data_IF_713992956752
#
_entry.id   IF_713992956752
#
_cell.length_a   1.000
_cell.length_b   1.000
_cell.length_c   1.000
_cell.angle_alpha   90.00
_cell.angle_beta   90.00
_cell.angle_gamma   90.00
#
_symmetry.space_group_name_H-M   'P 1'
#
loop_
_entity.id
_entity.type
_entity.pdbx_description
1 polymer ?
#
# COMPACT_ATOMS: atom_id res chain seq x y z
N UNK A 1 -23.25 -2.82 -7.99
CA UNK A 1 -23.43 -1.34 -8.18
C UNK A 1 -21.73 -1.31 -8.96
N UNK A 2 -22.01 -1.28 -10.46
CA UNK A 2 -20.88 -1.22 -11.49
C UNK A 2 -20.00 -0.43 -10.78
N UNK A 3 -18.11 -0.91 -11.09
CA UNK A 3 -17.26 0.60 -10.35
C UNK A 3 -17.06 1.49 -11.95
N UNK A 4 -17.20 2.73 -11.36
CA UNK A 4 -17.10 3.44 -12.72
C UNK A 4 -16.07 3.43 -13.90
N UNK A 5 -16.18 3.51 -15.13
CA UNK A 5 -15.37 3.00 -16.11
C UNK A 5 -14.08 3.91 -16.25
N UNK A 6 -13.91 5.00 -15.26
CA UNK A 6 -12.84 5.35 -15.52
C UNK A 6 -11.39 4.76 -14.72
N UNK A 7 -11.68 3.34 -14.40
CA UNK A 7 -10.68 2.67 -13.74
C UNK A 7 -10.51 1.77 -14.81
N UNK A 8 -10.94 1.63 -15.93
CA UNK A 8 -10.16 0.44 -17.03
C UNK A 8 -8.98 0.29 -17.48
N UNK A 9 -8.25 1.44 -17.75
CA UNK A 9 -7.14 1.51 -17.94
C UNK A 9 -5.56 1.23 -16.77
N UNK A 10 -6.31 0.82 -15.73
CA UNK A 10 -5.24 0.13 -14.73
C UNK A 10 -5.01 -1.63 -15.00
N UNK A 11 -6.12 -1.98 -16.15
CA UNK A 11 -6.10 -3.52 -16.06
C UNK A 11 -5.85 -3.68 -17.49
N UNK A 12 -5.28 -2.91 -18.48
CA UNK A 12 -4.41 -3.14 -19.42
C UNK A 12 -3.53 -3.27 -20.18
N UNK A 13 -2.59 -2.58 -18.98
CA UNK A 13 -0.82 -2.64 -19.27
C UNK A 13 -0.60 -4.21 -19.48
N UNK A 14 0.70 -4.53 -20.55
CA UNK A 14 1.00 -5.66 -20.64
C UNK A 14 1.55 -6.46 -19.72
N UNK A 15 1.61 -7.78 -19.15
CA UNK A 15 2.64 -8.73 -18.61
C UNK A 15 2.17 -8.21 -16.62
N UNK A 16 1.92 -9.25 -16.60
CA UNK A 16 2.77 -10.11 -15.07
C UNK A 16 2.11 -10.46 -13.93
N UNK A 17 0.96 -10.43 -13.26
CA UNK A 17 0.97 -11.05 -12.17
C UNK A 17 0.32 -12.69 -12.08
N UNK A 18 1.53 -13.42 -12.16
CA UNK A 18 1.04 -14.57 -12.16
C UNK A 18 0.22 -15.45 -11.05
N UNK A 19 0.79 -15.29 -10.04
CA UNK A 19 0.23 -15.87 -8.40
C UNK A 19 -0.64 -14.69 -7.83
N UNK A 20 -1.32 -15.38 -7.27
CA UNK A 20 -2.56 -14.55 -6.30
C UNK A 20 -2.84 -15.28 -5.47
N UNK A 21 -3.41 -14.88 -4.16
CA UNK A 21 -3.94 -15.21 -2.73
C UNK A 21 -4.99 -13.89 -2.25
N UNK A 22 -5.69 -14.79 -1.31
CA UNK A 22 -6.83 -13.87 -0.87
C UNK A 22 -6.36 -13.97 0.71
N UNK A 23 -6.14 -12.60 1.81
CA UNK A 23 -6.01 -12.62 3.27
C UNK A 23 -7.07 -12.50 3.75
N UNK A 24 -7.38 -12.89 4.67
CA UNK A 24 -7.86 -11.97 5.60
C UNK A 24 -7.94 -11.11 6.31
N UNK A 25 -8.61 -9.67 6.49
CA UNK A 25 -7.94 -9.40 8.04
C UNK A 25 -8.65 -8.17 8.15
N UNK A 26 -8.57 -7.60 9.21
CA UNK A 26 -9.31 -6.76 10.73
C UNK A 26 -9.60 -5.51 9.50
N UNK A 27 -9.30 -5.23 8.55
CA UNK A 27 -9.84 -3.94 7.28
C UNK A 27 -10.35 -4.78 6.22
N UNK A 28 -10.85 -5.82 6.46
CA UNK A 28 -11.77 -6.73 5.36
C UNK A 28 -10.08 -8.11 4.46
N UNK A 29 -10.72 -8.51 3.71
CA UNK A 29 -10.11 -9.22 2.69
C UNK A 29 -9.33 -8.26 1.75
N UNK A 30 -7.87 -8.96 1.37
CA UNK A 30 -6.69 -8.17 0.44
C UNK A 30 -6.47 -9.36 -0.17
N UNK A 31 -6.77 -8.87 -1.47
CA UNK A 31 -5.96 -9.96 -2.95
C UNK A 31 -4.59 -9.56 -2.81
N UNK A 32 -3.68 -10.52 -3.12
CA UNK A 32 -2.30 -10.05 -2.98
C UNK A 32 -1.45 -10.66 -4.09
N UNK A 33 -1.19 -9.63 -5.39
CA UNK A 33 -0.85 -10.67 -6.61
C UNK A 33 0.64 -10.43 -6.70
N UNK A 34 1.25 -11.29 -7.40
CA UNK A 34 2.69 -11.28 -7.52
C UNK A 34 3.47 -12.23 -9.06
N UNK A 35 4.42 -11.10 -9.63
CA UNK A 35 5.03 -11.72 -10.16
C UNK A 35 6.05 -13.15 -9.80
N UNK A 36 6.74 -13.27 -10.60
CA UNK A 36 8.40 -13.64 -10.27
C UNK A 36 9.11 -12.91 -9.35
N UNK A 37 9.36 -11.46 -9.96
CA UNK A 37 10.40 -10.45 -9.06
C UNK A 37 9.48 -10.24 -7.64
N UNK A 38 8.22 -10.27 -7.43
CA UNK A 38 7.62 -9.12 -6.13
C UNK A 38 6.52 -9.27 -6.42
N UNK A 39 5.85 -8.63 -5.29
CA UNK A 39 4.74 -8.53 -5.29
C UNK A 39 4.19 -6.91 -6.68
N UNK A 40 3.35 -7.09 -6.61
CA UNK A 40 2.83 -6.08 -7.67
C UNK A 40 1.55 -5.39 -7.56
N UNK A 41 0.84 -5.83 -7.05
CA UNK A 41 -0.31 -5.31 -6.25
C UNK A 41 -1.32 -5.80 -4.82
N UNK A 42 -1.43 -4.85 -4.34
CA UNK A 42 -2.66 -5.27 -3.23
C UNK A 42 -3.79 -4.40 -3.54
N UNK A 43 -5.09 -5.08 -3.04
CA UNK A 43 -6.43 -4.78 -3.68
C UNK A 43 -6.89 -4.82 -2.47
N UNK A 44 -8.20 -3.60 -1.93
CA UNK A 44 -9.50 -4.61 -0.54
C UNK A 44 -10.38 -5.25 -1.63
N UNK A 45 -10.79 -6.00 -1.42
CA UNK A 45 -11.81 -6.81 -1.39
C UNK A 45 -10.93 -8.60 -2.23
N UNK A 46 -11.86 -9.60 -2.80
CA UNK A 46 -11.68 -10.69 -2.67
C UNK A 46 -11.47 -11.29 -4.20
N UNK A 47 -10.33 -9.99 -4.93
CA UNK A 47 -9.53 -10.44 -6.24
C UNK A 47 -8.89 -11.70 -6.60
N UNK A 48 -9.59 -12.59 -6.62
CA UNK A 48 -8.60 -13.31 -6.74
C UNK A 48 -8.48 -13.77 -8.44
N UNK A 49 -6.75 -13.68 -8.90
CA UNK A 49 -6.12 -13.98 -10.19
C UNK A 49 -5.29 -14.77 -9.86
N UNK A 50 -4.48 -15.78 -11.13
CA UNK A 50 -3.41 -16.23 -11.37
C UNK A 50 -3.62 -17.79 -10.16
N UNK A 51 -2.05 -18.72 -10.49
CA UNK A 51 -1.55 -19.72 -9.46
C UNK A 51 -1.80 -19.29 -8.03
N UNK A 52 -2.31 -20.11 -7.29
CA UNK A 52 -2.64 -19.99 -5.93
C UNK A 52 -1.20 -19.98 -5.04
N UNK A 53 -0.01 -20.76 -5.55
CA UNK A 53 0.96 -20.95 -4.28
C UNK A 53 1.79 -20.50 -5.36
N UNK A 54 3.04 -19.49 -4.14
CA UNK A 54 4.46 -19.06 -4.93
C UNK A 54 5.03 -18.66 -3.73
N UNK A 55 6.48 -19.03 -3.33
CA UNK A 55 7.41 -18.35 -2.20
C UNK A 55 7.08 -16.97 -1.88
N UNK A 56 6.54 -16.04 -3.28
CA UNK A 56 6.50 -14.02 -2.94
C UNK A 56 4.65 -14.50 -1.91
N UNK A 57 3.76 -15.14 -2.75
CA UNK A 57 2.46 -14.73 -2.37
C UNK A 57 2.33 -15.59 -0.68
N UNK A 58 2.93 -16.81 -0.52
CA UNK A 58 2.84 -17.11 0.72
C UNK A 58 3.72 -16.41 1.90
N UNK A 59 4.72 -16.22 1.49
CA UNK A 59 5.55 -15.25 2.53
C UNK A 59 4.91 -13.56 2.62
N UNK A 60 4.30 -13.38 1.52
CA UNK A 60 3.41 -11.96 1.71
C UNK A 60 2.34 -11.84 2.85
N UNK A 61 1.36 -13.22 2.24
CA UNK A 61 0.14 -13.98 3.16
C UNK A 61 0.60 -14.27 4.97
N UNK A 62 2.26 -14.23 4.98
CA UNK A 62 2.50 -14.67 5.93
C UNK A 62 2.77 -13.47 6.76
N UNK A 63 3.43 -12.60 6.16
CA UNK A 63 3.69 -10.91 6.74
C UNK A 63 2.76 -10.59 7.43
N UNK A 64 1.96 -10.68 6.10
CA UNK A 64 0.39 -9.39 6.40
C UNK A 64 -0.44 -9.92 7.62
N UNK A 65 -0.33 -11.21 7.92
CA UNK A 65 -0.92 -11.82 8.82
C UNK A 65 -0.05 -11.17 10.24
N UNK A 66 1.03 -11.53 10.02
CA UNK A 66 2.19 -10.87 11.46
C UNK A 66 1.82 -9.73 11.56
N UNK A 67 1.95 -8.96 10.35
CA UNK A 67 2.10 -7.49 10.91
C UNK A 67 0.38 -7.13 11.65
N UNK A 68 -0.93 -7.73 11.36
CA UNK A 68 -2.24 -7.47 11.81
C UNK A 68 -2.27 -8.39 12.81
N UNK A 69 -1.42 -9.10 13.77
CA UNK A 69 -1.17 -9.64 14.77
C UNK A 69 -0.09 -8.70 15.51
N UNK A 70 0.51 -7.46 14.86
CA UNK A 70 1.55 -6.79 15.72
C UNK A 70 2.80 -7.48 16.25
N UNK A 71 2.60 -8.72 15.23
CA UNK A 71 4.46 -9.26 15.84
C UNK A 71 5.41 -8.70 14.29
N UNK A 72 4.89 -7.53 13.14
CA UNK A 72 5.23 -7.41 12.19
C UNK A 72 5.43 -5.81 11.83
N UNK A 73 6.64 -5.13 11.91
CA UNK A 73 6.94 -3.58 11.95
C UNK A 73 7.37 -3.52 10.46
N UNK A 74 7.78 -4.51 9.78
CA UNK A 74 9.03 -3.88 8.57
C UNK A 74 8.77 -5.34 7.60
N UNK A 75 8.03 -5.08 6.47
CA UNK A 75 7.75 -6.20 5.63
C UNK A 75 9.20 -6.37 4.39
N UNK A 76 9.68 -7.67 4.41
CA UNK A 76 10.85 -7.88 3.97
C UNK A 76 10.48 -8.53 2.29
N UNK A 77 9.34 -8.65 2.25
CA UNK A 77 8.55 -9.29 0.85
C UNK A 77 9.22 -8.47 -0.20
N UNK A 78 10.09 -8.63 -1.42
CA UNK A 78 9.85 -8.21 -2.50
C UNK A 78 8.90 -7.31 -2.99
N UNK A 79 8.50 -6.27 -3.68
CA UNK A 79 8.04 -5.50 -4.48
C UNK A 79 8.47 -5.47 -6.33
N UNK A 80 7.59 -5.74 -6.81
CA UNK A 80 7.77 -5.75 -8.41
C UNK A 80 7.64 -4.66 -8.67
N UNK A 81 7.96 -2.97 -9.09
CA UNK A 81 7.93 -1.79 -9.28
C UNK A 81 8.03 -1.89 -10.61
N UNK A 82 8.20 -2.51 -11.73
CA UNK A 82 8.61 -2.33 -13.08
C UNK A 82 7.27 -1.48 -13.50
N UNK A 83 6.10 -1.57 -13.64
CA UNK A 83 5.26 -1.04 -14.13
C UNK A 83 4.47 0.53 -13.64
N UNK A 84 5.81 0.77 -12.49
CA UNK A 84 5.01 1.99 -11.86
C UNK A 84 6.46 3.20 -11.33
N UNK A 85 7.45 2.36 -11.91
CA UNK A 85 9.19 2.96 -11.30
C UNK A 85 9.96 3.66 -12.78
N UNK A 86 8.89 4.92 -13.10
CA UNK A 86 9.17 5.65 -14.44
C UNK A 86 10.41 6.69 -13.54
N UNK A 87 10.88 6.96 -12.85
CA UNK A 87 11.38 7.98 -12.11
C UNK A 87 10.83 9.29 -11.96
N UNK A 88 9.42 9.17 -12.55
CA UNK A 88 8.62 10.36 -12.54
C UNK A 88 8.40 10.63 -10.82
N UNK A 89 7.62 11.99 -10.43
CA UNK A 89 7.03 12.20 -9.22
C UNK A 89 6.39 11.44 -8.45
N UNK A 90 5.37 10.41 -8.68
CA UNK A 90 4.49 9.48 -8.48
C UNK A 90 5.50 8.31 -8.00
N UNK A 91 6.46 7.93 -8.66
CA UNK A 91 7.65 6.98 -8.16
C UNK A 91 8.52 7.27 -7.08
N UNK A 92 8.95 8.13 -7.52
CA UNK A 92 9.73 8.91 -6.41
C UNK A 92 8.69 8.84 -4.66
N UNK A 93 7.64 9.69 -4.81
CA UNK A 93 6.53 9.52 -3.69
C UNK A 93 6.40 8.07 -3.17
N UNK A 94 6.03 7.40 -4.18
CA UNK A 94 6.27 5.71 -3.59
C UNK A 94 7.02 5.38 -2.70
N UNK A 95 8.49 5.74 -3.87
CA UNK A 95 9.55 5.14 -2.71
C UNK A 95 9.77 6.13 -0.84
N UNK A 96 9.51 7.00 -1.64
CA UNK A 96 9.84 7.85 -0.31
C UNK A 96 9.07 7.42 0.85
N UNK A 97 7.38 6.66 0.92
CA UNK A 97 6.55 6.59 1.26
C UNK A 97 7.62 5.23 2.44
N UNK A 98 8.05 4.68 1.90
CA UNK A 98 8.54 3.50 2.03
C UNK A 98 9.22 3.80 3.10
N UNK A 99 10.15 5.67 3.41
CA UNK A 99 11.11 5.44 4.55
C UNK A 99 10.39 5.95 5.71
N UNK A 100 8.54 5.67 5.32
CA UNK A 100 8.00 6.39 6.83
C UNK A 100 7.78 5.15 7.78
N UNK A 101 8.74 5.57 9.21
CA UNK A 101 8.42 4.42 9.89
C UNK A 101 7.04 3.57 10.36
N UNK A 102 6.99 2.44 11.06
CA UNK A 102 6.05 2.21 11.47
C UNK A 102 6.07 2.76 12.93
N UNK A 103 4.28 3.07 12.77
CA UNK A 103 4.04 4.22 14.23
C UNK A 103 4.25 5.46 13.72
N UNK A 104 4.90 6.12 12.73
CA UNK A 104 5.34 7.25 11.98
C UNK A 104 4.20 7.66 11.11
N UNK A 105 3.88 9.07 10.92
CA UNK A 105 3.15 9.48 10.37
C UNK A 105 3.89 10.92 9.75
N UNK A 106 3.45 11.55 8.27
CA UNK A 106 3.91 12.55 7.58
C UNK A 106 2.87 13.38 6.96
N UNK A 107 2.99 14.69 6.99
CA UNK A 107 1.61 15.27 6.00
C UNK A 107 2.17 14.99 4.59
N UNK A 108 1.04 14.91 3.61
CA UNK A 108 0.87 15.65 2.20
C UNK A 108 1.98 16.17 1.55
N UNK A 109 2.52 17.71 2.54
CA UNK A 109 3.76 18.72 2.39
C UNK A 109 4.72 17.78 2.40
N UNK A 110 5.02 17.52 3.56
CA UNK A 110 6.32 16.47 4.14
C UNK A 110 6.80 15.17 2.85
N UNK A 111 5.70 14.52 2.40
CA UNK A 111 5.43 13.80 1.56
C UNK A 111 6.21 14.18 -0.11
N UNK A 112 5.31 14.97 -0.48
CA UNK A 112 5.88 16.22 -1.74
C UNK A 112 7.39 16.41 -1.67
N UNK A 113 7.56 17.34 -0.20
CA UNK A 113 8.80 17.72 -0.13
C UNK A 113 10.07 16.26 -0.37
N UNK A 114 9.63 15.46 0.22
CA UNK A 114 10.58 14.25 -0.11
C UNK A 114 10.79 13.73 -1.42
N UNK A 115 9.84 13.45 -2.29
CA UNK A 115 9.68 13.39 -3.55
C UNK A 115 10.02 14.91 -4.64
N UNK A 116 10.56 15.77 -4.09
CA UNK A 116 11.41 16.77 -4.69
C UNK A 116 10.93 18.03 -4.70
N UNK A 117 9.37 17.98 -4.70
CA UNK A 117 9.13 19.22 -4.59
C UNK A 117 7.44 19.24 -3.66
N UNK A 118 8.30 20.47 -2.57
CA UNK A 118 7.11 20.85 -1.65
C UNK A 118 5.83 21.51 -1.90
N UNK A 119 5.57 22.05 -2.80
CA UNK A 119 4.49 22.65 -3.38
C UNK A 119 3.59 21.57 -4.17
N UNK A 120 4.06 20.11 -4.43
CA UNK A 120 3.21 19.09 -4.94
C UNK A 120 2.59 18.45 -3.85
N UNK A 121 1.93 18.83 -2.96
CA UNK A 121 0.84 17.92 -1.71
C UNK A 121 -0.17 17.62 -2.76
N UNK A 122 -0.96 17.81 -3.63
CA UNK A 122 -1.95 17.20 -4.50
C UNK A 122 -1.66 15.79 -5.21
N UNK A 123 -0.33 16.07 -5.47
CA UNK A 123 -0.04 15.43 -6.79
C UNK A 123 0.91 14.04 -5.40
N UNK A 124 1.27 14.20 -4.33
CA UNK A 124 1.42 13.18 -3.04
C UNK A 124 0.45 12.69 -2.96
N UNK A 125 -0.87 13.52 -2.39
CA UNK A 125 -2.14 12.79 -2.51
C UNK A 125 -2.48 11.72 -3.77
N UNK A 126 -2.29 12.06 -4.80
CA UNK A 126 -2.68 11.26 -6.03
C UNK A 126 -1.92 10.18 -5.84
N UNK A 127 -0.90 10.19 -6.00
CA UNK A 127 0.63 8.89 -5.43
C UNK A 127 -0.02 7.89 -4.52
N UNK A 128 -0.63 8.69 -3.37
CA UNK A 128 -0.87 7.96 -2.14
C UNK A 128 -2.32 6.84 -2.48
N UNK A 129 -3.13 7.48 -3.57
CA UNK A 129 -4.68 7.11 -4.16
C UNK A 129 -4.20 5.62 -4.89
N UNK A 130 -3.01 6.09 -6.04
CA UNK A 130 -2.70 5.01 -6.86
C UNK A 130 -1.81 4.05 -6.32
N UNK A 131 -1.21 3.96 -5.24
CA UNK A 131 -0.34 3.41 -4.64
C UNK A 131 -0.67 1.84 -5.13
N UNK A 132 -0.07 1.05 -5.84
CA UNK A 132 -0.45 -0.40 -6.49
C UNK A 132 -0.49 -1.52 -5.29
N UNK A 133 0.21 -1.49 -4.22
CA UNK A 133 0.76 -2.20 -3.02
C UNK A 133 0.73 -1.78 -1.61
N UNK A 134 -0.38 -1.52 -1.31
CA UNK A 134 -0.79 -0.96 0.02
C UNK A 134 -0.55 -1.79 1.06
N UNK A 135 0.04 -1.30 2.23
CA UNK A 135 0.49 -1.80 3.16
C UNK A 135 1.89 -1.93 3.59
N UNK A 136 2.38 -2.48 2.09
CA UNK A 136 3.88 -2.92 1.72
C UNK A 136 4.46 -1.35 1.56
N UNK A 137 3.82 -1.21 1.16
CA UNK A 137 3.79 0.95 0.90
C UNK A 137 2.68 1.88 1.53
N UNK A 138 3.60 2.15 2.69
CA UNK A 138 2.40 2.56 3.79
C UNK A 138 1.89 4.20 3.57
N UNK A 139 1.29 3.69 2.69
CA UNK A 139 0.56 4.88 2.25
C UNK A 139 -0.60 5.73 3.02
N UNK A 140 -1.36 4.95 4.26
CA UNK A 140 -1.66 5.29 5.39
C UNK A 140 -1.50 6.18 6.42
N UNK A 141 0.19 6.15 6.20
CA UNK A 141 0.92 6.88 7.66
C UNK A 141 0.85 8.48 6.78
N UNK A 142 0.29 8.34 5.73
CA UNK A 142 0.13 10.18 5.20
C UNK A 142 -1.28 10.72 5.90
N UNK A 143 -1.06 11.67 6.72
CA UNK A 143 -2.22 12.45 6.75
C UNK A 143 -2.26 13.79 6.87
N UNK A 144 -3.18 14.63 6.84
CA UNK A 144 -3.33 15.87 6.51
C UNK A 144 -2.75 16.85 7.72
N UNK A 145 -2.16 18.50 7.24
CA UNK A 145 -1.02 18.98 8.63
C UNK A 145 -1.99 19.33 9.74
N UNK A 146 -3.22 19.43 9.77
CA UNK A 146 -4.30 19.81 10.88
C UNK A 146 -4.30 18.34 11.29
N UNK A 147 -3.93 17.59 11.55
CA UNK A 147 -3.94 16.00 12.05
C UNK A 147 -4.80 15.00 11.50
N UNK A 148 -5.73 15.43 10.69
CA UNK A 148 -6.91 15.10 10.34
C UNK A 148 -6.37 14.42 9.26
N UNK A 149 -7.62 12.92 8.97
CA UNK A 149 -7.51 12.21 8.52
C UNK A 149 -7.90 11.99 6.99
N UNK A 150 -6.96 12.41 5.71
CA UNK A 150 -7.26 12.04 4.46
C UNK A 150 -7.63 10.85 3.86
N UNK A 151 -8.33 11.29 2.66
CA UNK A 151 -8.64 9.51 2.12
C UNK A 151 -8.08 8.29 1.91
N UNK A 152 -8.41 7.31 1.71
CA UNK A 152 -7.78 6.35 1.68
C UNK A 152 -8.32 5.39 0.70
N UNK A 153 -7.67 4.42 0.02
CA UNK A 153 -8.53 3.25 -0.84
C UNK A 153 -9.25 2.28 0.15
N UNK A 154 -8.77 2.24 1.03
CA UNK A 154 -9.65 1.08 1.67
C UNK A 154 -10.79 1.41 2.93
N UNK A 155 -10.39 3.17 2.50
CA UNK A 155 -11.82 3.79 3.45
C UNK A 155 -11.34 4.19 4.64
N UNK A 156 -11.95 5.79 4.95
CA UNK A 156 -11.15 6.20 6.37
C UNK A 156 -11.08 5.40 7.73
N UNK A 157 -12.32 4.72 7.93
CA UNK A 157 -12.13 3.12 9.03
C UNK A 157 -10.84 2.39 8.82
N UNK A 158 -10.41 1.85 7.67
CA UNK A 158 -9.30 1.06 7.51
C UNK A 158 -7.84 1.82 7.59
N UNK A 159 -7.84 2.88 7.40
CA UNK A 159 -6.68 3.71 7.77
C UNK A 159 -6.96 4.22 9.13
N UNK A 160 -7.71 4.10 10.21
CA UNK A 160 -7.87 4.52 11.44
C UNK A 160 -7.41 3.57 11.75
N UNK A 161 -8.01 2.55 11.34
CA UNK A 161 -7.38 0.82 12.04
C UNK A 161 -5.69 0.36 12.19
N UNK A 162 -5.34 1.12 10.66
CA UNK A 162 -3.71 0.99 10.32
C UNK A 162 -3.13 1.66 11.73
N UNK A 163 -3.43 3.24 11.64
CA UNK A 163 -3.04 3.82 12.84
C UNK A 163 -3.10 3.29 14.26
N UNK A 164 -4.38 3.03 14.58
CA UNK A 164 -4.44 2.70 15.88
C UNK A 164 -3.43 1.25 16.22
N UNK A 165 -3.67 0.28 15.43
CA UNK A 165 -3.05 -0.57 15.29
C UNK A 165 -1.18 -0.27 15.18
N UNK A 166 -0.44 0.31 15.01
CA UNK A 166 1.21 0.59 14.74
C UNK A 166 1.15 1.85 16.40
N UNK A 167 0.16 2.29 16.74
CA UNK A 167 0.14 3.33 17.88
C UNK A 167 0.67 2.52 19.35
N UNK A 168 -0.52 1.55 19.32
CA UNK A 168 -0.80 0.61 20.40
C UNK A 168 0.26 -0.54 20.67
N UNK A 169 1.27 -0.61 19.63
CA UNK A 169 2.43 -1.56 20.15
C UNK A 169 3.88 -0.52 19.95
N UNK A 170 3.35 0.60 20.09
CA UNK A 170 4.67 1.59 20.72
C UNK A 170 4.59 1.60 21.89
N UNK A 171 3.45 1.61 22.35
CA UNK A 171 3.14 1.84 23.98
C UNK A 171 4.02 1.15 24.86
N UNK A 172 3.90 -0.12 24.33
CA UNK A 172 4.28 -1.61 25.34
C UNK A 172 5.64 -1.37 25.17
N UNK A 173 6.87 -0.54 25.05
CA UNK A 173 8.08 -0.29 25.11
C UNK A 173 8.01 0.57 26.26
#
# INVERSE_FOLDING_TARGET
MLLPDTLKPMLSGNTRALYGTVVDTPIGPLSVHASERGVCTIDFGTIYRGARSHPIVDAATTQIREYFAGERQVFSVPIDDAAWNDGGFAARALHALRGIGYGQTCSYGALAGLAGSAAASRAAGTACAMNPVPLLIPCHRVIRSDGSLGNYRGGVGAKRLLLELEQTYRSYR
#
